data_IF_010419619370
#
_entry.id   IF_010419619370
#
_cell.length_a   1.000
_cell.length_b   1.000
_cell.length_c   1.000
_cell.angle_alpha   90.00
_cell.angle_beta   90.00
_cell.angle_gamma   90.00
#
_symmetry.space_group_name_H-M   'P 1'
#
loop_
_entity.id
_entity.type
_entity.pdbx_description
1 polymer ?
#
# COMPACT_ATOMS: atom_id res chain seq x y z
N UNK A 1 26.57 -3.12 29.91
CA UNK A 1 25.24 -3.83 30.25
C UNK A 1 24.46 -4.16 29.67
N UNK A 2 24.10 -5.54 29.91
CA UNK A 2 23.50 -6.46 28.66
C UNK A 2 22.24 -6.28 29.12
N UNK A 3 21.31 -5.77 28.44
CA UNK A 3 20.17 -6.48 28.44
C UNK A 3 19.55 -7.15 28.05
N UNK A 4 18.52 -7.84 29.32
CA UNK A 4 17.94 -9.10 29.52
C UNK A 4 17.96 -9.47 28.56
N UNK A 5 18.16 -10.44 27.81
CA UNK A 5 17.37 -11.78 26.48
C UNK A 5 16.32 -11.95 27.06
N UNK A 6 14.74 -11.48 26.48
CA UNK A 6 13.74 -11.97 26.77
C UNK A 6 13.88 -13.47 26.26
N UNK A 7 12.98 -14.55 27.26
CA UNK A 7 13.30 -16.14 26.81
C UNK A 7 12.73 -16.20 25.76
N UNK A 8 12.89 -16.50 24.09
CA UNK A 8 12.13 -16.35 23.04
C UNK A 8 11.73 -18.27 23.33
N UNK A 9 10.53 -18.45 23.06
CA UNK A 9 10.27 -19.94 23.02
C UNK A 9 9.48 -20.06 21.73
N UNK A 10 10.35 -21.01 21.15
CA UNK A 10 9.75 -21.73 19.54
C UNK A 10 9.51 -23.07 19.61
N UNK A 11 7.93 -23.32 19.09
CA UNK A 11 7.68 -24.52 18.78
C UNK A 11 7.76 -25.28 17.59
N UNK A 12 8.54 -26.32 17.19
CA UNK A 12 8.56 -26.99 16.08
C UNK A 12 7.42 -27.61 16.12
N UNK A 13 6.98 -28.19 15.28
CA UNK A 13 6.08 -29.49 14.85
C UNK A 13 6.37 -29.84 13.30
N UNK A 14 7.06 -31.39 13.67
CA UNK A 14 7.41 -31.79 12.90
C UNK A 14 7.58 -33.45 12.81
N UNK A 15 6.96 -34.03 12.01
CA UNK A 15 6.87 -35.97 11.98
C UNK A 15 8.26 -36.59 11.79
N UNK A 16 9.28 -35.62 11.07
CA UNK A 16 10.32 -36.24 10.80
C UNK A 16 11.49 -35.90 11.80
N UNK A 17 11.70 -36.62 13.09
CA UNK A 17 12.72 -36.33 13.99
C UNK A 17 14.23 -35.92 13.40
N UNK A 18 14.62 -36.13 12.21
CA UNK A 18 15.80 -36.21 11.66
C UNK A 18 15.55 -34.25 11.78
N UNK A 19 14.46 -33.86 10.87
CA UNK A 19 14.28 -32.38 10.28
C UNK A 19 14.48 -31.61 11.64
N UNK A 20 13.54 -32.09 12.88
CA UNK A 20 13.18 -31.68 14.20
C UNK A 20 14.45 -31.15 14.94
N UNK A 21 15.10 -32.37 14.77
CA UNK A 21 16.62 -32.40 15.62
C UNK A 21 17.69 -31.45 14.69
N UNK A 22 17.54 -31.13 13.47
CA UNK A 22 18.49 -30.24 12.95
C UNK A 22 17.66 -28.94 13.22
N UNK A 23 16.64 -28.87 13.11
CA UNK A 23 16.18 -27.23 13.23
C UNK A 23 15.85 -26.70 15.19
N UNK A 24 16.05 -27.47 16.17
CA UNK A 24 16.17 -27.68 17.28
C UNK A 24 17.71 -26.87 17.38
N UNK A 25 19.29 -27.69 16.80
CA UNK A 25 20.20 -27.33 16.64
C UNK A 25 20.17 -25.84 16.44
N UNK A 26 19.91 -25.21 15.18
CA UNK A 26 20.06 -23.79 14.84
C UNK A 26 19.23 -22.90 15.98
N UNK A 27 17.81 -23.30 16.10
CA UNK A 27 16.95 -22.49 17.31
C UNK A 27 18.14 -22.46 18.43
N UNK A 28 18.69 -23.66 19.29
CA UNK A 28 19.48 -23.31 20.08
C UNK A 28 20.81 -22.57 19.95
N UNK A 29 21.10 -22.43 19.08
CA UNK A 29 22.43 -22.04 18.55
C UNK A 29 22.39 -20.44 18.34
N UNK A 30 20.85 -20.05 18.50
CA UNK A 30 20.59 -18.52 18.58
C UNK A 30 20.17 -18.03 19.94
N UNK A 31 20.58 -19.39 20.57
CA UNK A 31 20.31 -18.84 22.55
C UNK A 31 18.41 -18.81 22.14
N UNK A 32 18.04 -19.77 21.59
CA UNK A 32 16.36 -19.49 22.21
C UNK A 32 16.03 -20.74 22.43
N UNK A 33 15.24 -20.61 23.31
CA UNK A 33 14.08 -22.23 23.84
C UNK A 33 13.42 -23.15 22.81
N UNK A 34 14.02 -24.05 22.61
CA UNK A 34 12.80 -24.75 21.64
C UNK A 34 12.10 -26.21 22.35
N UNK A 35 10.57 -26.14 21.70
CA UNK A 35 10.30 -27.25 22.25
C UNK A 35 10.09 -28.08 20.66
N UNK A 36 9.98 -28.89 20.98
CA UNK A 36 9.69 -30.47 19.82
C UNK A 36 8.16 -31.07 20.10
N UNK A 37 7.36 -30.88 18.92
CA UNK A 37 6.16 -31.60 18.89
C UNK A 37 6.35 -33.17 17.34
N UNK A 38 6.02 -34.17 17.85
CA UNK A 38 6.19 -34.77 16.31
C UNK A 38 4.64 -35.39 16.23
N UNK A 39 3.44 -34.67 16.94
CA UNK A 39 2.14 -34.64 16.42
C UNK A 39 1.57 -33.93 16.65
N UNK A 40 0.39 -33.84 16.06
CA UNK A 40 -0.75 -32.88 16.49
C UNK A 40 -1.59 -32.26 17.74
N UNK A 41 -1.34 -33.44 18.26
CA UNK A 41 -1.45 -33.30 19.65
C UNK A 41 -0.98 -33.02 20.95
N UNK A 42 0.02 -33.26 20.43
CA UNK A 42 1.44 -32.68 21.57
C UNK A 42 1.66 -31.16 21.23
N UNK A 43 0.83 -30.75 19.80
CA UNK A 43 1.34 -29.33 19.25
C UNK A 43 0.10 -28.58 19.98
N UNK A 44 -0.57 -29.36 19.77
CA UNK A 44 -2.38 -28.30 20.05
C UNK A 44 -1.83 -28.32 22.17
N UNK A 45 -1.89 -29.29 22.24
CA UNK A 45 -1.65 -29.14 24.47
C UNK A 45 -0.44 -28.12 24.44
N UNK A 46 0.95 -28.41 23.99
CA UNK A 46 2.07 -27.62 24.24
C UNK A 46 1.57 -26.01 23.45
N UNK A 47 0.52 -25.89 22.57
CA UNK A 47 0.23 -24.36 22.79
C UNK A 47 -0.55 -23.31 23.70
N UNK A 48 -1.93 -24.49 24.13
CA UNK A 48 -2.68 -24.23 25.37
C UNK A 48 -1.64 -24.08 26.46
N UNK A 49 -0.57 -24.43 26.32
CA UNK A 49 0.19 -24.18 28.00
C UNK A 49 1.13 -22.77 27.60
N UNK A 50 1.72 -22.50 27.52
CA UNK A 50 2.87 -21.65 28.33
C UNK A 50 3.24 -20.63 26.52
N UNK A 51 3.27 -19.58 27.17
CA UNK A 51 3.32 -19.03 25.29
C UNK A 51 4.22 -19.20 24.35
N UNK A 52 3.79 -19.01 23.52
CA UNK A 52 5.19 -19.52 22.13
C UNK A 52 5.45 -17.69 21.87
N UNK A 53 6.74 -17.76 20.71
CA UNK A 53 6.74 -16.39 20.33
C UNK A 53 7.31 -16.87 18.66
N UNK A 54 7.17 -18.10 18.42
CA UNK A 54 6.90 -18.81 16.82
C UNK A 54 6.65 -19.92 16.81
N UNK A 55 5.71 -20.22 15.46
CA UNK A 55 5.76 -22.10 15.42
C UNK A 55 6.27 -21.99 14.58
N UNK A 56 6.47 -23.34 14.00
CA UNK A 56 7.99 -24.00 12.77
C UNK A 56 6.44 -24.99 12.58
N UNK A 57 5.65 -25.31 11.34
CA UNK A 57 4.81 -26.32 11.02
C UNK A 57 5.40 -26.95 9.77
N UNK A 58 5.11 -28.48 9.98
CA UNK A 58 5.63 -28.96 8.69
C UNK A 58 4.18 -29.58 7.96
N UNK A 59 4.12 -28.70 6.32
CA UNK A 59 3.48 -29.43 5.82
C UNK A 59 3.16 -30.75 5.10
N UNK A 60 3.95 -31.41 5.67
CA UNK A 60 3.99 -33.05 5.57
C UNK A 60 2.68 -33.31 6.61
N UNK A 61 2.12 -32.87 7.70
CA UNK A 61 1.52 -33.09 8.58
C UNK A 61 -0.16 -33.26 7.35
N UNK A 62 -1.53 -33.83 7.82
CA UNK A 62 -2.40 -33.52 7.31
C UNK A 62 -2.88 -32.33 7.32
N UNK A 63 -3.47 -31.65 6.18
CA UNK A 63 -3.88 -30.08 6.10
C UNK A 63 -4.77 -29.99 7.15
N UNK A 64 -5.58 -31.11 7.30
CA UNK A 64 -6.81 -30.24 8.82
C UNK A 64 -5.79 -30.12 9.87
N UNK A 65 -4.80 -30.77 10.19
CA UNK A 65 -4.13 -30.51 11.60
C UNK A 65 -3.34 -29.66 11.41
N UNK A 66 -2.59 -28.95 10.28
CA UNK A 66 -2.16 -28.12 10.19
C UNK A 66 -2.80 -26.79 10.21
N UNK A 67 -4.29 -26.87 9.51
CA UNK A 67 -5.49 -25.67 9.82
C UNK A 67 -5.31 -25.12 11.29
N UNK A 68 -5.71 -26.58 11.84
CA UNK A 68 -5.60 -26.70 13.43
C UNK A 68 -4.80 -25.48 13.97
N UNK A 69 -3.84 -26.03 13.97
CA UNK A 69 -2.39 -25.49 14.58
C UNK A 69 -2.23 -23.88 14.09
N UNK A 70 -2.87 -23.60 12.91
CA UNK A 70 -2.58 -22.50 12.78
C UNK A 70 -4.11 -21.87 12.99
N UNK A 71 -5.03 -22.14 12.91
CA UNK A 71 -6.30 -21.21 13.70
C UNK A 71 -5.86 -21.16 15.15
N UNK A 72 -5.32 -22.36 15.77
CA UNK A 72 -5.40 -22.33 17.63
C UNK A 72 -3.90 -21.01 17.83
N UNK A 73 -3.06 -20.92 16.92
CA UNK A 73 -1.89 -20.15 16.96
C UNK A 73 -2.86 -18.30 16.27
N UNK A 74 -3.24 -18.46 15.52
CA UNK A 74 -4.02 -17.41 15.69
C UNK A 74 -4.94 -16.65 16.42
N UNK A 75 -5.91 -17.44 17.02
CA UNK A 75 -7.04 -17.19 17.64
C UNK A 75 -6.58 -16.50 19.23
N UNK A 76 -5.50 -16.74 19.61
CA UNK A 76 -4.94 -15.82 20.54
C UNK A 76 -4.73 -14.40 20.59
N UNK A 77 -5.27 -13.94 22.04
CA UNK A 77 -4.77 -12.71 21.97
C UNK A 77 -3.61 -12.20 21.36
N UNK A 78 -2.48 -12.33 21.65
CA UNK A 78 -0.98 -12.22 21.07
C UNK A 78 -1.15 -13.13 19.87
N UNK A 79 -1.39 -13.34 18.50
CA UNK A 79 -1.09 -14.07 17.69
C UNK A 79 0.22 -14.56 17.49
N UNK A 80 0.38 -16.43 17.32
CA UNK A 80 1.59 -16.36 17.06
C UNK A 80 2.30 -16.38 15.94
N UNK A 81 3.10 -15.90 15.21
CA UNK A 81 3.73 -16.20 14.02
C UNK A 81 3.94 -17.79 13.85
N UNK A 82 3.44 -18.16 12.64
CA UNK A 82 3.99 -19.78 12.04
C UNK A 82 4.73 -19.41 10.59
N UNK A 83 5.73 -20.50 10.69
CA UNK A 83 7.16 -20.60 9.44
C UNK A 83 6.16 -21.92 9.23
N UNK A 84 6.09 -22.12 8.34
CA UNK A 84 5.84 -23.52 7.52
C UNK A 84 6.79 -24.09 6.43
N UNK A 85 6.96 -25.52 7.04
CA UNK A 85 8.23 -25.91 6.71
C UNK A 85 7.71 -26.76 5.92
N UNK A 86 8.00 -26.73 4.35
CA UNK A 86 7.69 -27.41 3.12
C UNK A 86 8.92 -28.39 2.54
N UNK A 87 8.19 -29.74 2.09
CA UNK A 87 9.37 -30.39 1.17
C UNK A 87 9.45 -30.37 0.09
N UNK A 88 9.31 -29.35 -1.09
CA UNK A 88 9.98 -28.79 -1.93
C UNK A 88 9.35 -27.37 -1.99
N UNK A 89 10.30 -26.63 -2.97
CA UNK A 89 9.86 -25.31 -3.12
C UNK A 89 9.06 -25.25 -4.35
N UNK A 90 8.19 -25.68 -4.60
CA UNK A 90 7.58 -26.02 -5.35
C UNK A 90 6.21 -24.19 -5.25
N UNK A 91 5.75 -23.61 -6.04
CA UNK A 91 5.10 -22.49 -6.32
C UNK A 91 3.65 -22.51 -5.76
N UNK A 92 3.12 -23.97 -6.08
CA UNK A 92 1.78 -24.73 -5.01
C UNK A 92 1.77 -24.60 -4.06
N UNK A 93 3.38 -25.53 -3.20
CA UNK A 93 3.29 -25.98 -1.95
C UNK A 93 3.60 -24.62 -0.88
N UNK A 94 4.04 -23.23 -1.56
CA UNK A 94 4.27 -21.74 -1.20
C UNK A 94 3.33 -21.73 -0.89
N UNK A 95 2.08 -21.16 -2.32
CA UNK A 95 1.10 -20.67 -2.25
C UNK A 95 0.04 -21.50 -1.51
N UNK A 96 0.44 -22.50 -1.03
CA UNK A 96 -0.73 -23.54 0.01
C UNK A 96 -0.78 -22.84 0.97
N UNK A 97 1.02 -22.65 1.55
CA UNK A 97 1.55 -22.33 2.90
C UNK A 97 1.18 -20.93 3.57
N UNK A 98 0.99 -19.90 2.44
CA UNK A 98 0.40 -18.02 2.76
C UNK A 98 -1.08 -18.38 2.85
N UNK A 99 -1.80 -19.40 2.11
CA UNK A 99 -3.34 -19.05 1.82
C UNK A 99 -3.74 -20.35 3.38
N UNK A 100 -3.09 -20.89 3.89
CA UNK A 100 -3.19 -21.27 5.46
C UNK A 100 -3.39 -20.42 6.32
N UNK A 101 -2.47 -19.26 6.46
CA UNK A 101 -2.03 -18.04 7.13
C UNK A 101 -0.75 -18.65 7.62
N UNK A 102 0.59 -19.40 6.89
CA UNK A 102 1.77 -18.79 7.56
C UNK A 102 2.64 -17.77 7.06
N UNK A 103 3.38 -16.97 8.05
CA UNK A 103 3.75 -15.92 7.77
C UNK A 103 4.99 -15.87 6.87
N UNK A 104 6.04 -17.26 6.82
CA UNK A 104 6.93 -17.57 5.80
C UNK A 104 6.75 -18.95 5.45
N UNK A 105 8.03 -19.28 4.74
CA UNK A 105 8.19 -21.08 4.73
C UNK A 105 9.83 -21.17 4.70
N UNK A 106 10.16 -22.39 5.04
CA UNK A 106 11.38 -23.15 5.18
C UNK A 106 11.35 -24.52 4.40
N UNK A 107 11.76 -23.96 3.02
CA UNK A 107 12.17 -25.18 2.14
C UNK A 107 12.93 -26.33 2.51
N UNK A 108 13.20 -27.24 1.82
CA UNK A 108 13.98 -28.48 2.15
C UNK A 108 15.09 -28.67 0.97
N UNK A 109 16.26 -29.12 0.86
CA UNK A 109 17.14 -28.92 1.90
C UNK A 109 17.45 -27.38 2.52
N UNK A 110 17.58 -27.10 3.53
CA UNK A 110 17.77 -26.07 4.30
C UNK A 110 19.51 -25.80 4.54
N UNK A 111 19.87 -24.66 4.79
CA UNK A 111 21.15 -24.31 5.42
C UNK A 111 20.51 -24.01 6.54
N UNK A 112 21.99 -24.32 7.81
CA UNK A 112 21.77 -23.21 9.11
C UNK A 112 21.61 -21.66 9.19
N UNK A 113 22.09 -21.13 7.89
CA UNK A 113 22.05 -19.32 7.75
C UNK A 113 20.79 -19.07 7.48
N UNK A 114 19.97 -19.69 6.48
CA UNK A 114 18.84 -19.55 5.77
C UNK A 114 17.57 -20.06 6.66
N UNK A 115 17.70 -21.03 7.71
CA UNK A 115 17.08 -20.99 8.95
C UNK A 115 17.22 -19.91 9.76
N UNK A 116 17.98 -19.62 10.31
CA UNK A 116 18.41 -18.31 11.18
C UNK A 116 17.79 -17.05 10.29
N UNK A 117 18.06 -16.88 9.45
CA UNK A 117 17.32 -15.51 8.68
C UNK A 117 16.11 -15.75 8.89
N UNK A 118 15.37 -17.05 8.51
CA UNK A 118 13.74 -16.72 8.26
C UNK A 118 13.38 -16.81 10.38
N UNK A 119 13.67 -17.56 11.04
CA UNK A 119 13.40 -17.25 12.40
C UNK A 119 13.71 -15.93 12.83
N UNK A 120 14.30 -15.10 12.28
CA UNK A 120 14.75 -13.82 12.88
C UNK A 120 13.82 -13.26 11.91
N UNK A 121 13.77 -13.54 10.82
CA UNK A 121 12.25 -12.32 10.19
C UNK A 121 11.49 -12.51 10.97
N UNK A 122 10.47 -13.70 11.36
CA UNK A 122 9.53 -14.03 11.62
C UNK A 122 9.30 -14.02 13.39
N UNK A 123 10.23 -13.43 13.76
CA UNK A 123 10.45 -12.98 15.26
C UNK A 123 10.16 -11.09 14.94
N UNK A 124 11.03 -10.82 14.11
CA UNK A 124 10.94 -9.63 13.86
C UNK A 124 9.72 -9.18 13.50
N UNK A 125 8.65 -10.07 12.43
CA UNK A 125 7.63 -9.20 12.47
C UNK A 125 6.56 -9.43 13.69
N UNK A 126 6.66 -10.53 14.67
CA UNK A 126 5.96 -10.55 15.81
C UNK A 126 6.12 -9.72 16.96
N UNK A 127 7.68 -8.99 16.76
CA UNK A 127 8.08 -7.51 17.48
C UNK A 127 7.56 -6.37 17.31
N UNK A 128 7.09 -6.37 15.46
CA UNK A 128 6.68 -5.41 14.47
C UNK A 128 5.16 -5.85 15.00
N UNK A 129 4.37 -6.84 15.28
CA UNK A 129 2.98 -6.50 15.36
C UNK A 129 2.99 -6.29 16.81
N UNK A 130 3.89 -6.45 18.00
CA UNK A 130 3.81 -5.83 19.06
C UNK A 130 4.37 -4.61 19.40
N UNK A 131 5.29 -4.15 18.53
CA UNK A 131 5.37 -2.81 17.81
C UNK A 131 3.78 -1.69 18.05
N UNK A 132 4.27 -0.39 18.38
CA UNK A 132 2.93 0.59 18.28
C UNK A 132 2.02 0.63 17.07
N UNK A 133 3.31 0.15 16.01
CA UNK A 133 2.53 0.61 14.38
C UNK A 133 1.06 -0.21 14.04
N UNK A 134 0.85 -0.55 14.71
CA UNK A 134 -0.69 -1.19 14.89
C UNK A 134 -1.88 -0.86 15.68
N UNK A 135 -1.79 0.41 16.66
CA UNK A 135 -2.06 1.01 17.54
C UNK A 135 -3.15 1.81 17.12
N UNK A 136 -3.01 2.76 15.97
CA UNK A 136 -3.37 3.74 15.02
C UNK A 136 -4.27 3.70 13.87
N UNK A 137 -4.95 2.39 13.67
CA UNK A 137 -5.45 1.95 12.64
C UNK A 137 -4.97 1.96 11.17
N UNK A 138 -3.96 2.21 11.03
CA UNK A 138 -3.12 2.64 9.80
C UNK A 138 -2.18 1.77 9.58
N UNK A 139 -2.55 1.01 8.23
CA UNK A 139 -1.57 -0.01 8.18
C UNK A 139 -1.37 -0.18 6.76
N UNK A 140 0.18 0.15 6.26
CA UNK A 140 1.24 0.38 5.10
C UNK A 140 1.08 -1.10 4.74
N UNK A 141 0.38 -1.45 3.63
CA UNK A 141 0.35 -2.70 2.48
C UNK A 141 1.10 -2.76 1.59
N UNK A 142 2.11 -3.64 1.40
CA UNK A 142 3.12 -4.03 0.40
C UNK A 142 4.58 -4.56 0.81
N UNK A 143 4.24 -5.51 0.01
CA UNK A 143 6.01 -6.37 0.43
C UNK A 143 6.96 -6.40 -0.59
N UNK A 144 6.86 -5.25 -1.72
CA UNK A 144 8.48 -4.64 -2.62
C UNK A 144 9.01 -3.66 -2.08
N UNK A 145 10.55 -4.46 -2.21
CA UNK A 145 12.05 -4.13 -1.46
C UNK A 145 11.88 -2.73 -1.51
N UNK A 146 11.17 -1.84 -2.69
CA UNK A 146 11.36 -0.19 -2.43
C UNK A 146 10.03 0.27 -1.13
N UNK A 147 9.20 -0.55 -0.95
CA UNK A 147 8.37 0.32 -0.19
C UNK A 147 8.97 -0.91 1.57
N UNK A 148 9.89 -1.44 1.30
CA UNK A 148 10.69 -1.72 2.72
C UNK A 148 11.73 -0.36 3.08
N UNK A 149 12.28 0.43 1.73
CA UNK A 149 13.29 1.29 2.29
C UNK A 149 12.35 2.64 2.28
N UNK A 150 11.28 2.95 1.69
CA UNK A 150 9.75 3.60 2.64
C UNK A 150 9.94 3.51 3.86
N UNK A 151 9.83 2.25 5.02
CA UNK A 151 9.61 1.79 5.97
C UNK A 151 10.90 2.23 6.74
N UNK A 152 12.14 1.69 6.11
CA UNK A 152 12.95 2.32 6.93
C UNK A 152 13.49 3.57 7.14
N UNK A 153 12.81 4.79 6.22
CA UNK A 153 12.82 5.99 6.11
C UNK A 153 12.05 6.65 7.25
N UNK A 154 10.63 6.09 7.36
CA UNK A 154 10.23 6.10 8.30
C UNK A 154 10.45 6.13 9.45
N UNK A 155 10.80 4.57 10.02
CA UNK A 155 11.46 4.43 11.45
C UNK A 155 12.81 5.66 11.61
N UNK A 156 13.75 5.83 10.60
CA UNK A 156 15.02 6.34 10.97
C UNK A 156 14.01 8.12 11.52
N UNK A 157 12.99 8.60 10.86
CA UNK A 157 12.42 10.12 10.88
C UNK A 157 11.39 10.14 11.81
N UNK A 158 11.09 8.88 12.71
CA UNK A 158 9.77 8.93 13.81
C UNK A 158 9.66 9.66 14.79
N UNK A 159 10.88 9.63 15.53
CA UNK A 159 11.17 10.26 16.97
C UNK A 159 12.11 11.66 16.86
N UNK A 160 12.20 12.34 15.10
CA UNK A 160 12.83 13.46 14.85
C UNK A 160 11.66 14.19 14.30
N UNK A 161 12.00 15.61 15.48
CA UNK A 161 11.28 16.83 15.32
C UNK A 161 11.20 17.56 13.65
N UNK A 162 12.25 16.82 12.38
CA UNK A 162 12.39 17.43 11.64
C UNK A 162 11.17 17.65 10.34
N UNK A 163 11.38 18.10 9.90
CA UNK A 163 10.29 18.62 8.80
C UNK A 163 10.41 17.38 7.82
N UNK A 164 9.41 16.71 7.17
CA UNK A 164 9.49 15.63 6.53
C UNK A 164 8.71 16.02 5.41
N UNK A 165 8.94 15.31 3.90
CA UNK A 165 8.89 15.81 2.34
C UNK A 165 8.52 14.38 1.66
N UNK A 166 7.00 14.02 1.52
CA UNK A 166 6.85 12.90 1.07
C UNK A 166 6.71 13.09 -0.73
N UNK A 167 7.04 12.42 -1.61
CA UNK A 167 6.86 12.86 -3.04
C UNK A 167 6.27 11.43 -3.47
N UNK A 168 5.67 11.31 -4.38
CA UNK A 168 5.09 10.31 -5.15
C UNK A 168 3.90 11.00 -5.60
N UNK A 169 3.60 10.06 -6.76
CA UNK A 169 2.16 10.32 -7.49
C UNK A 169 1.22 10.02 -6.83
N UNK A 170 0.02 10.89 -7.26
CA UNK A 170 -1.20 10.95 -7.05
C UNK A 170 -1.55 9.32 -6.74
N UNK A 171 -2.58 9.05 -5.44
CA UNK A 171 -3.06 7.70 -5.41
C UNK A 171 -2.09 6.95 -4.73
N UNK A 172 -0.52 7.19 -4.49
CA UNK A 172 0.24 6.46 -4.07
C UNK A 172 0.30 6.25 -2.64
N UNK A 173 -0.59 6.66 -1.72
CA UNK A 173 -0.39 6.47 -0.14
C UNK A 173 0.30 7.38 0.63
N UNK A 174 0.33 8.33 0.15
CA UNK A 174 1.47 9.79 1.13
C UNK A 174 1.04 9.89 2.35
N UNK A 175 -0.09 9.61 2.32
CA UNK A 175 -1.35 10.30 3.63
C UNK A 175 -1.03 8.93 4.45
N UNK A 176 -1.31 7.76 4.11
CA UNK A 176 -0.67 6.67 4.59
C UNK A 176 0.42 6.66 5.38
N UNK A 177 1.45 7.22 4.41
CA UNK A 177 2.75 7.44 5.24
C UNK A 177 3.11 8.07 6.17
N UNK A 178 2.37 9.71 5.90
CA UNK A 178 2.40 10.42 6.79
C UNK A 178 1.68 10.29 8.20
N UNK A 179 0.79 9.29 8.11
CA UNK A 179 -0.02 9.22 8.97
C UNK A 179 0.87 7.63 10.46
N UNK A 180 1.68 7.14 9.23
CA UNK A 180 2.60 6.00 9.87
C UNK A 180 3.42 7.11 10.40
N UNK A 181 4.01 8.12 10.09
CA UNK A 181 5.40 8.66 10.62
C UNK A 181 4.53 9.07 11.89
N UNK A 182 3.91 9.65 12.18
CA UNK A 182 3.34 10.36 13.40
C UNK A 182 2.66 9.23 14.26
N UNK A 183 2.38 8.31 13.85
CA UNK A 183 1.53 6.93 14.54
C UNK A 183 3.22 6.33 15.10
N UNK A 184 4.01 5.98 14.86
CA UNK A 184 5.60 5.34 15.28
C UNK A 184 6.32 7.15 15.74
N UNK A 185 5.52 7.98 16.23
CA UNK A 185 6.94 9.16 16.27
C UNK A 185 6.38 9.38 17.75
N UNK A 186 7.41 10.09 18.46
CA UNK A 186 7.22 10.63 19.92
C UNK A 186 5.84 11.24 20.01
N UNK A 187 5.00 11.99 19.09
CA UNK A 187 4.01 12.62 19.07
C UNK A 187 2.83 12.18 18.44
N UNK A 188 3.23 10.92 18.87
CA UNK A 188 1.70 9.54 18.49
C UNK A 188 0.17 9.85 19.52
N UNK A 189 0.66 10.44 20.91
CA UNK A 189 -0.13 10.75 21.45
C UNK A 189 -0.92 12.23 21.37
N UNK A 190 -1.02 13.20 20.54
CA UNK A 190 -1.42 14.12 19.70
C UNK A 190 -1.97 14.11 19.11
N UNK A 191 -2.74 15.23 18.32
CA UNK A 191 -3.53 15.44 17.29
C UNK A 191 -2.66 15.07 16.01
N UNK A 192 -3.22 14.47 15.03
CA UNK A 192 -2.85 14.98 13.56
C UNK A 192 -4.16 15.28 12.45
N UNK A 193 -3.82 16.34 11.67
CA UNK A 193 -4.18 17.97 11.57
C UNK A 193 -3.71 17.59 10.13
N UNK A 194 -4.87 17.34 9.33
CA UNK A 194 -4.73 17.00 7.55
C UNK A 194 -5.46 18.69 6.68
N UNK A 195 -4.45 19.15 6.60
CA UNK A 195 -4.46 20.12 5.29
C UNK A 195 -4.18 19.75 3.98
N UNK A 196 -5.76 19.69 3.03
CA UNK A 196 -5.45 19.31 1.71
C UNK A 196 -6.07 20.60 0.91
N UNK A 197 -4.72 20.67 -0.07
CA UNK A 197 -4.54 21.98 -0.90
C UNK A 197 -5.06 21.39 -2.51
N UNK A 198 -6.62 21.22 -2.43
CA UNK A 198 -7.09 20.76 -3.99
C UNK A 198 -7.27 22.12 -4.74
N UNK A 199 -6.40 21.64 -6.29
CA UNK A 199 -6.13 22.90 -6.89
C UNK A 199 -6.93 23.69 -7.35
N UNK A 200 -8.70 23.56 -7.24
CA UNK A 200 -9.27 24.56 -7.61
C UNK A 200 -10.07 25.10 -6.88
N UNK A 201 -9.94 24.61 -5.61
CA UNK A 201 -11.33 24.82 -4.56
C UNK A 201 -10.79 26.06 -3.96
N UNK A 202 -11.63 26.50 -2.79
CA UNK A 202 -11.16 27.34 -1.93
C UNK A 202 -10.21 27.06 -1.52
N UNK A 203 -8.69 27.75 -1.30
CA UNK A 203 -7.60 27.54 -0.20
C UNK A 203 -7.72 27.56 1.12
N UNK A 204 -7.48 27.41 2.08
CA UNK A 204 -7.35 27.77 2.99
C UNK A 204 -6.88 29.23 3.35
N UNK A 205 -7.26 30.33 4.36
CA UNK A 205 -6.74 31.31 4.16
C UNK A 205 -5.56 31.59 5.35
N UNK A 206 -4.69 32.39 5.01
CA UNK A 206 -3.52 32.59 6.38
C UNK A 206 -4.26 32.21 7.44
N UNK A 207 -5.16 32.89 7.83
CA UNK A 207 -6.02 33.16 9.47
C UNK A 207 -6.57 31.52 9.88
N UNK A 208 -6.97 30.78 8.53
CA UNK A 208 -7.52 29.43 8.86
C UNK A 208 -6.22 29.02 9.03
N UNK A 209 -5.30 28.71 8.57
CA UNK A 209 -3.91 27.77 8.60
C UNK A 209 -3.43 28.30 9.45
N UNK A 210 -3.05 29.88 9.78
CA UNK A 210 -1.73 30.01 11.18
C UNK A 210 -2.45 30.74 12.51
N UNK A 211 -3.50 31.03 12.01
CA UNK A 211 -4.57 31.74 12.83
C UNK A 211 -3.90 33.41 13.44
N UNK A 212 -4.53 34.23 13.27
CA UNK A 212 -4.21 35.47 13.74
C UNK A 212 -2.55 35.63 14.04
N UNK A 213 -1.86 36.27 12.90
CA UNK A 213 -0.48 36.23 13.51
C UNK A 213 -0.23 37.44 14.88
N UNK A 214 -1.08 38.21 15.07
CA UNK A 214 -1.07 39.57 15.69
C UNK A 214 -1.90 39.77 16.39
N UNK A 215 -1.81 39.99 18.06
CA UNK A 215 -2.68 40.07 19.30
C UNK A 215 -3.59 41.49 19.05
N UNK A 216 -3.42 42.44 18.09
CA UNK A 216 -3.94 43.83 17.45
C UNK A 216 -5.15 43.57 16.78
N UNK A 217 -5.14 42.57 15.67
CA UNK A 217 -6.36 42.21 14.89
C UNK A 217 -7.40 42.00 15.82
N UNK A 218 -8.09 42.89 15.65
CA UNK A 218 -9.76 42.36 15.80
C UNK A 218 -10.36 41.38 14.96
N UNK A 219 -10.91 40.41 15.85
CA UNK A 219 -11.86 39.74 15.69
C UNK A 219 -13.29 39.89 14.71
N UNK A 220 -12.53 39.68 13.35
CA UNK A 220 -13.90 39.41 12.73
C UNK A 220 -13.77 38.15 11.53
N UNK A 221 -12.77 37.32 11.89
CA UNK A 221 -12.29 36.04 10.75
C UNK A 221 -12.64 34.84 11.52
N UNK A 222 -13.66 34.28 11.07
CA UNK A 222 -13.79 32.66 11.70
C UNK A 222 -13.95 32.30 12.89
N UNK A 223 -15.03 31.35 13.30
CA UNK A 223 -15.43 31.28 14.30
C UNK A 223 -14.64 29.86 15.24
N UNK A 224 -13.67 29.86 14.42
CA UNK A 224 -13.13 28.39 15.04
C UNK A 224 -11.99 28.58 15.10
N UNK A 225 -10.86 27.48 16.01
CA UNK A 225 -9.42 27.91 15.96
C UNK A 225 -8.28 27.38 14.96
N UNK A 226 -7.26 27.80 14.64
CA UNK A 226 -6.94 27.72 13.90
C UNK A 226 -6.26 26.20 13.30
N UNK A 227 -6.08 25.51 12.08
CA UNK A 227 -5.37 24.16 11.71
C UNK A 227 -4.37 23.79 12.62
N UNK A 228 -3.30 24.88 12.47
CA UNK A 228 -1.97 24.85 13.18
C UNK A 228 -2.18 24.60 15.12
N UNK A 229 -3.27 25.62 15.67
CA UNK A 229 -3.74 25.59 16.85
C UNK A 229 -4.34 23.98 17.35
N UNK A 230 -5.08 23.35 16.45
CA UNK A 230 -5.93 22.36 16.43
C UNK A 230 -4.71 21.21 16.20
N UNK A 231 -3.32 21.14 15.85
CA UNK A 231 -2.22 20.64 15.75
C UNK A 231 -0.92 20.84 16.69
N UNK A 232 -1.44 21.38 17.90
CA UNK A 232 -0.77 21.65 18.63
C UNK A 232 0.00 20.74 19.26
N UNK A 233 1.01 20.12 19.57
CA UNK A 233 1.99 19.19 20.34
C UNK A 233 1.51 17.73 19.60
N UNK A 234 1.18 17.80 18.34
CA UNK A 234 0.86 17.03 17.32
C UNK A 234 1.88 17.47 15.76
N UNK A 235 1.04 16.66 14.94
CA UNK A 235 1.53 16.71 13.64
C UNK A 235 0.29 17.84 12.37
N UNK A 236 1.07 18.73 11.82
CA UNK A 236 0.63 19.13 10.72
C UNK A 236 0.75 18.32 9.64
N UNK A 237 -0.26 18.04 8.55
CA UNK A 237 -0.21 17.36 7.38
C UNK A 237 -0.57 17.98 6.17
N UNK A 238 0.51 18.70 5.56
CA UNK A 238 0.00 19.67 4.44
C UNK A 238 0.09 18.74 3.34
N UNK A 239 -0.94 17.96 2.49
CA UNK A 239 -1.37 17.27 1.52
C UNK A 239 -0.94 18.11 -0.12
N UNK A 240 -0.37 17.84 -1.28
CA UNK A 240 -0.31 18.56 -2.21
C UNK A 240 -0.12 19.90 -2.03
N UNK A 241 1.51 20.15 -1.42
CA UNK A 241 2.17 21.92 -0.76
C UNK A 241 2.53 22.13 -1.69
N UNK A 242 2.42 21.65 -3.33
CA UNK A 242 2.83 22.71 -4.34
C UNK A 242 2.23 23.61 -4.76
N UNK A 243 0.61 23.36 -4.27
CA UNK A 243 -0.23 23.93 -4.51
C UNK A 243 -0.89 25.66 -3.43
N UNK A 244 -0.14 25.68 -2.80
CA UNK A 244 0.38 26.99 -1.68
C UNK A 244 0.28 28.19 -2.50
N UNK A 245 -0.58 29.10 -2.55
CA UNK A 245 -0.56 30.80 -2.70
C UNK A 245 1.08 31.01 -1.97
N UNK A 246 1.23 32.12 -2.57
CA UNK A 246 2.41 32.81 -1.70
C UNK A 246 2.91 33.40 -0.63
N UNK A 247 1.29 33.83 -0.65
CA UNK A 247 1.11 34.28 0.88
C UNK A 247 1.20 33.31 2.23
N UNK A 248 0.88 31.87 1.89
CA UNK A 248 0.73 31.03 2.53
C UNK A 248 2.39 29.96 2.80
N UNK A 249 2.90 30.20 1.45
CA UNK A 249 4.67 29.50 1.32
C UNK A 249 5.06 30.46 2.99
N UNK A 250 4.64 31.85 2.56
CA UNK A 250 5.74 32.78 3.38
C UNK A 250 5.21 32.69 4.76
N UNK A 251 3.71 32.57 4.92
CA UNK A 251 3.18 32.46 6.60
C UNK A 251 4.55 30.91 7.10
N UNK A 252 4.16 29.55 5.93
CA UNK A 252 5.08 28.25 6.64
C UNK A 252 6.77 28.54 6.68
N UNK A 253 7.12 29.66 5.81
CA UNK A 253 8.21 29.49 5.66
C UNK A 253 8.61 30.35 7.18
N UNK A 254 7.78 31.71 7.70
CA UNK A 254 8.12 32.27 9.14
C UNK A 254 8.03 30.91 10.05
N UNK A 255 7.15 29.77 10.32
CA UNK A 255 7.29 28.60 11.17
C UNK A 255 7.95 28.08 10.73
N UNK A 256 8.73 27.51 9.94
CA UNK A 256 9.66 26.54 10.11
C UNK A 256 10.91 27.30 10.20
N UNK A 257 11.24 28.46 10.18
CA UNK A 257 12.56 29.05 9.97
C UNK A 257 12.91 29.30 11.64
N UNK A 258 12.21 29.54 12.22
CA UNK A 258 12.55 29.88 13.63
C UNK A 258 12.31 28.78 14.97
N UNK A 259 12.51 27.41 15.32
CA UNK A 259 11.98 26.96 16.44
C UNK A 259 11.95 27.08 17.67
N UNK A 260 12.73 28.01 18.19
CA UNK A 260 12.64 28.47 19.50
C UNK A 260 11.82 29.90 20.03
N UNK A 261 11.29 30.67 19.37
CA UNK A 261 10.02 31.56 19.14
C UNK A 261 9.44 31.71 20.07
N UNK A 262 9.17 32.49 21.42
CA UNK A 262 8.08 31.56 22.35
C UNK A 262 6.98 31.87 22.19
N UNK A 263 6.63 32.15 20.88
CA UNK A 263 4.73 32.35 20.33
C UNK A 263 4.67 31.35 19.80
N UNK A 264 5.17 30.31 19.41
CA UNK A 264 5.09 28.97 18.61
C UNK A 264 4.10 27.93 19.25
N UNK A 265 3.19 27.50 18.25
CA UNK A 265 2.87 25.95 18.48
C UNK A 265 3.79 25.16 17.98
N UNK A 266 4.08 24.33 19.33
CA UNK A 266 4.81 22.81 19.27
C UNK A 266 4.19 22.10 18.21
N UNK A 267 4.62 21.80 17.21
CA UNK A 267 3.57 21.36 15.61
C UNK A 267 5.06 20.59 15.06
N UNK A 268 4.78 19.49 14.38
CA UNK A 268 5.94 18.65 13.84
C UNK A 268 5.29 18.97 12.36
N UNK A 269 5.59 19.09 11.05
CA UNK A 269 5.18 19.52 9.79
C UNK A 269 6.07 18.06 9.37
N UNK A 270 4.38 18.00 8.22
CA UNK A 270 5.08 16.75 7.44
C UNK A 270 4.17 16.95 5.87
N UNK A 271 4.85 17.27 5.15
CA UNK A 271 4.42 17.93 3.69
C UNK A 271 4.59 16.81 2.30
N UNK A 272 3.58 16.75 1.59
CA UNK A 272 2.99 15.78 0.99
C UNK A 272 3.56 16.37 -0.81
N UNK A 273 3.75 16.34 -1.77
CA UNK A 273 3.62 16.22 -3.22
C UNK A 273 3.77 15.89 -3.91
N UNK A 274 2.92 15.34 -5.07
CA UNK A 274 2.91 15.04 -6.63
C UNK A 274 3.96 15.97 -7.27
N UNK A 275 4.03 17.00 -7.33
CA UNK A 275 4.51 18.09 -8.47
C UNK A 275 5.81 17.93 -8.51
N UNK A 276 7.45 18.33 -8.87
CA UNK A 276 8.50 18.38 -8.82
C UNK A 276 8.52 19.35 -8.16
N UNK A 277 9.19 19.80 -6.86
CA UNK A 277 9.08 20.88 -6.00
C UNK A 277 10.69 21.87 -6.85
N UNK A 278 11.38 21.15 -6.98
CA UNK A 278 12.46 21.64 -8.37
C UNK A 278 12.68 22.81 -9.13
N UNK A 279 11.02 21.73 -10.06
CA UNK A 279 11.01 22.52 -11.11
C UNK A 279 10.06 23.64 -10.52
N UNK A 280 9.15 23.90 -9.98
CA UNK A 280 8.77 25.45 -9.12
C UNK A 280 9.12 25.97 -8.62
N UNK A 281 10.17 25.94 -7.66
CA UNK A 281 11.24 26.54 -7.22
C UNK A 281 12.09 27.36 -8.57
N UNK A 282 12.45 26.53 -9.69
CA UNK A 282 12.93 27.12 -10.89
C UNK A 282 12.05 28.35 -11.43
N UNK A 283 11.14 28.21 -11.63
CA UNK A 283 9.74 28.96 -12.18
C UNK A 283 9.23 30.01 -11.50
N UNK A 284 10.05 30.04 -10.10
CA UNK A 284 9.34 31.23 -8.95
C UNK A 284 8.02 30.88 -8.19
N UNK A 285 7.45 29.43 -8.92
CA UNK A 285 6.10 29.22 -8.01
C UNK A 285 6.44 28.41 -6.58
N UNK A 286 7.59 28.42 -6.20
CA UNK A 286 7.82 27.88 -5.02
C UNK A 286 8.75 28.51 -4.35
N UNK A 287 9.15 28.91 -2.82
CA UNK A 287 10.12 29.75 -2.38
C UNK A 287 10.75 28.92 -2.17
N UNK A 288 12.05 28.95 -2.59
CA UNK A 288 13.61 28.00 -2.10
C UNK A 288 14.20 27.94 -1.25
N UNK A 289 13.79 28.89 -0.09
CA UNK A 289 14.21 28.70 1.42
C UNK A 289 13.03 27.59 2.07
N UNK A 290 11.61 28.15 1.63
CA UNK A 290 10.72 27.18 2.27
C UNK A 290 10.92 25.24 1.75
N UNK A 291 11.61 25.30 0.03
CA UNK A 291 12.08 23.91 -0.10
C UNK A 291 12.99 23.30 0.94
N UNK A 292 14.54 24.63 0.95
CA UNK A 292 15.29 23.42 1.60
C UNK A 292 14.96 22.81 3.24
N UNK A 293 13.62 23.87 3.66
CA UNK A 293 13.38 23.83 4.85
C UNK A 293 12.10 22.49 4.77
N UNK A 294 11.52 22.11 4.52
CA UNK A 294 10.68 20.81 4.23
C UNK A 294 11.58 19.98 3.64
N UNK A 295 12.60 20.12 2.66
CA UNK A 295 13.64 18.23 2.39
C UNK A 295 14.51 18.27 2.96
N UNK A 296 14.40 18.09 4.22
CA UNK A 296 15.78 17.70 5.27
C UNK A 296 15.86 16.37 4.97
N UNK A 297 14.54 15.79 5.17
CA UNK A 297 13.91 14.30 5.09
C UNK A 297 13.47 14.09 3.91
N UNK A 298 13.65 13.57 2.92
CA UNK A 298 12.29 13.32 1.78
C UNK A 298 12.30 11.61 1.42
N UNK A 299 10.92 11.56 1.25
CA UNK A 299 10.45 10.27 1.24
C UNK A 299 9.64 10.23 0.36
N UNK A 300 10.53 8.87 -0.80
CA UNK A 300 10.38 8.93 -1.80
C UNK A 300 8.73 7.91 -2.52
N UNK A 301 7.69 7.29 -2.25
CA UNK A 301 7.00 6.38 -3.04
C UNK A 301 7.20 5.79 -4.01
N UNK A 302 7.30 4.86 -4.63
CA UNK A 302 7.19 4.60 -5.64
C UNK A 302 5.90 4.41 -6.33
N UNK A 303 5.53 4.59 -7.69
CA UNK A 303 4.01 4.89 -8.39
C UNK A 303 3.64 2.78 -8.00
N UNK A 304 2.75 2.64 -8.31
CA UNK A 304 2.30 1.44 -8.41
C UNK A 304 2.58 0.07 -9.46
N UNK A 305 2.87 1.00 -10.53
CA UNK A 305 3.38 0.47 -11.59
C UNK A 305 4.94 -0.29 -11.83
N UNK A 306 5.87 0.07 -10.89
CA UNK A 306 7.00 0.05 -10.63
C UNK A 306 7.20 -1.13 -9.17
N UNK A 307 5.78 -1.66 -8.61
CA UNK A 307 5.90 -2.73 -7.44
C UNK A 307 4.54 -3.26 -7.74
N UNK A 308 4.49 -3.97 -9.00
CA UNK A 308 2.65 -4.33 -9.50
C UNK A 308 3.04 -5.63 -8.68
N UNK A 309 3.81 -6.48 -8.12
CA UNK A 309 3.82 -7.99 -7.27
C UNK A 309 3.20 -7.21 -6.02
N UNK A 310 3.18 -6.02 -5.34
CA UNK A 310 1.88 -5.76 -4.04
C UNK A 310 0.68 -5.26 -4.67
N UNK A 311 0.38 -5.81 -6.44
CA UNK A 311 -0.93 -5.75 -6.62
C UNK A 311 -2.32 -6.93 -5.43
N UNK A 312 -2.03 -7.96 -5.82
CA UNK A 312 -2.88 -9.08 -5.25
C UNK A 312 -2.14 -9.22 -3.50
N UNK A 313 -1.78 -8.09 -2.75
CA UNK A 313 -1.91 -8.49 -1.27
C UNK A 313 -3.21 -7.18 -1.46
N UNK A 314 -2.36 -6.16 -1.92
CA UNK A 314 -3.46 -4.64 -2.05
C UNK A 314 -5.03 -4.91 -2.26
N UNK A 315 -5.21 -5.98 -3.35
CA UNK A 315 -6.88 -6.04 -3.76
C UNK A 315 -7.14 -7.12 -2.46
N UNK A 316 -6.21 -7.80 -2.48
CA UNK A 316 -6.96 -8.99 -0.87
C UNK A 316 -7.25 -7.67 0.06
N UNK A 317 -6.23 -6.92 0.83
CA UNK A 317 -6.66 -6.07 1.24
C UNK A 317 -7.93 -5.15 1.46
N UNK A 318 -8.13 -4.50 0.21
CA UNK A 318 -8.79 -4.24 -0.60
C UNK A 318 -10.70 -4.51 -0.38
N UNK A 319 -10.63 -6.08 -0.76
CA UNK A 319 -11.77 -6.96 -0.98
C UNK A 319 -12.52 -6.99 0.86
N UNK A 320 -11.26 -7.48 1.91
CA UNK A 320 -11.72 -7.49 3.12
C UNK A 320 -12.44 -6.29 3.33
N UNK A 321 -11.47 -5.06 3.28
CA UNK A 321 -12.18 -3.58 4.08
C UNK A 321 -13.95 -3.20 2.75
N UNK A 322 -13.93 -3.68 1.89
CA UNK A 322 -14.95 -3.42 1.06
C UNK A 322 -16.14 -4.39 1.87
N UNK A 323 -15.57 -5.88 1.68
CA UNK A 323 -16.81 -6.83 2.20
C UNK A 323 -17.05 -6.35 3.66
N UNK A 324 -16.38 -6.05 4.59
CA UNK A 324 -16.76 -4.79 6.11
C UNK A 324 -17.16 -3.73 5.69
N UNK A 325 -17.39 -3.10 4.55
CA UNK A 325 -17.70 -1.56 4.63
C UNK A 325 -19.64 -1.97 3.89
N UNK A 326 -19.69 -3.05 3.46
CA UNK A 326 -20.61 -2.95 2.65
C UNK A 326 -21.58 -4.40 3.46
N UNK A 327 -20.82 -4.87 4.23
CA UNK A 327 -22.05 -5.89 4.91
C UNK A 327 -21.88 -7.38 3.77
N UNK A 328 -20.96 -7.59 3.35
CA UNK A 328 -20.77 -8.61 1.88
C UNK A 328 -20.02 -9.35 2.18
N UNK A 329 -19.68 -11.27 1.61
CA UNK A 329 -18.80 -12.32 2.11
C UNK A 329 -18.28 -12.74 0.30
N UNK A 330 -17.81 -11.36 0.00
CA UNK A 330 -17.23 -11.71 -1.55
C UNK A 330 -15.83 -12.59 -1.43
N UNK A 331 -15.90 -14.15 -1.78
CA UNK A 331 -14.70 -14.82 -1.75
C UNK A 331 -13.38 -14.14 -2.57
N UNK A 332 -12.44 -14.90 -1.87
CA UNK A 332 -10.96 -14.09 -2.23
C UNK A 332 -11.16 -14.33 -4.00
N UNK A 333 -10.45 -13.57 -4.66
CA UNK A 333 -10.60 -13.17 -6.17
C UNK A 333 -9.31 -14.44 -6.58
N UNK A 334 -10.47 -14.21 -8.26
CA UNK A 334 -9.48 -15.68 -8.66
C UNK A 334 -8.22 -16.03 -9.31
N UNK A 335 -7.04 -16.52 -9.26
CA UNK A 335 -5.58 -16.25 -9.81
C UNK A 335 -5.99 -15.75 -11.14
N UNK A 336 -6.63 -15.48 -12.60
CA UNK A 336 -6.87 -15.00 -14.05
C UNK A 336 -7.31 -13.78 -13.21
N UNK A 337 -7.66 -13.31 -12.29
CA UNK A 337 -8.59 -11.92 -11.87
C UNK A 337 -6.96 -10.64 -11.18
N UNK A 338 -6.39 -11.47 -10.70
CA UNK A 338 -5.34 -11.18 -9.73
C UNK A 338 -4.21 -11.00 -10.71
N UNK A 339 -4.16 -11.89 -11.98
CA UNK A 339 -2.94 -11.67 -12.74
C UNK A 339 -3.32 -10.29 -13.78
N UNK A 340 -4.51 -10.43 -13.98
CA UNK A 340 -5.19 -9.48 -14.96
C UNK A 340 -5.20 -7.95 -14.37
N UNK A 341 -5.15 -7.83 -13.04
CA UNK A 341 -5.13 -6.53 -11.90
C UNK A 341 -3.58 -6.03 -12.18
N UNK A 342 -2.53 -7.29 -11.97
CA UNK A 342 -1.09 -7.29 -11.61
C UNK A 342 -0.75 -6.25 -13.20
N UNK A 343 -1.25 -7.17 -14.46
CA UNK A 343 -0.98 -6.35 -15.51
C UNK A 343 -1.23 -5.16 -16.13
N UNK A 344 -2.03 -3.86 -15.11
CA UNK A 344 -2.39 -2.90 -15.33
C UNK A 344 -1.33 -1.98 -15.36
N UNK A 345 -1.63 -0.66 -15.32
CA UNK A 345 -0.39 0.40 -15.74
C UNK A 345 -1.04 1.60 -14.33
N UNK A 346 -2.03 0.84 -13.87
CA UNK A 346 -2.45 1.80 -12.71
C UNK A 346 -2.50 3.16 -12.48
N UNK A 347 -2.83 4.17 -13.73
CA UNK A 347 -2.12 5.57 -13.65
C UNK A 347 -2.42 6.26 -12.44
N UNK A 348 -3.58 5.69 -11.39
CA UNK A 348 -3.72 6.63 -10.05
C UNK A 348 -3.59 5.64 -9.17
N UNK A 349 -3.03 4.95 -9.38
CA UNK A 349 -1.93 4.20 -8.18
C UNK A 349 -2.82 3.35 -7.32
N UNK A 350 -2.84 3.25 -5.77
CA UNK A 350 -3.39 2.67 -5.16
C UNK A 350 -4.75 3.31 -5.06
N UNK A 351 -5.09 4.28 -5.26
CA UNK A 351 -6.65 4.80 -5.11
C UNK A 351 -6.86 4.28 -5.99
N UNK A 352 -6.66 4.01 -7.63
CA UNK A 352 -7.46 3.77 -7.99
C UNK A 352 -7.68 2.24 -8.39
N UNK A 353 -7.01 1.31 -7.84
CA UNK A 353 -6.68 0.06 -7.39
C UNK A 353 -8.08 -0.28 -6.64
N UNK A 354 -8.08 0.25 -5.11
CA UNK A 354 -9.08 0.74 -4.32
C UNK A 354 -10.48 0.52 -5.11
N UNK A 355 -10.71 1.80 -5.73
CA UNK A 355 -12.05 2.08 -6.29
C UNK A 355 -12.22 1.24 -6.94
N UNK A 356 -11.62 0.13 -8.17
CA UNK A 356 -11.71 -0.80 -8.95
C UNK A 356 -11.74 -2.23 -8.17
N UNK A 357 -11.30 -2.58 -7.11
CA UNK A 357 -11.59 -3.65 -6.43
C UNK A 357 -13.51 -3.40 -5.35
N UNK A 358 -13.32 -2.08 -4.50
CA UNK A 358 -14.49 -1.88 -4.39
C UNK A 358 -15.52 -1.53 -5.16
N UNK A 359 -15.66 -1.75 -6.56
CA UNK A 359 -16.77 -1.92 -7.39
C UNK A 359 -17.28 -3.51 -7.84
N UNK A 360 -15.88 -4.17 -7.91
CA UNK A 360 -15.82 -5.28 -7.83
C UNK A 360 -16.83 -6.39 -6.82
N UNK A 361 -16.57 -5.93 -5.50
CA UNK A 361 -17.03 -6.36 -4.47
C UNK A 361 -18.31 -5.96 -4.57
N UNK A 362 -19.08 -4.61 -4.88
CA UNK A 362 -20.26 -4.51 -5.07
C UNK A 362 -20.91 -4.61 -6.29
N UNK A 363 -20.62 -5.12 -7.17
CA UNK A 363 -21.38 -5.89 -8.30
C UNK A 363 -21.01 -7.10 -8.42
N UNK A 364 -20.34 -7.89 -7.35
CA UNK A 364 -20.26 -9.56 -7.25
C UNK A 364 -21.53 -10.20 -6.97
N UNK A 365 -21.87 -9.53 -5.91
CA UNK A 365 -22.52 -9.93 -4.52
C UNK A 365 -21.88 -11.07 -4.13
N UNK A 366 -22.62 -12.22 -3.92
CA UNK A 366 -22.04 -13.69 -3.12
C UNK A 366 -21.08 -14.17 -3.95
N UNK A 367 -21.55 -14.08 -5.78
CA UNK A 367 -21.10 -15.42 -6.98
C UNK A 367 -19.54 -15.30 -7.02
N UNK A 368 -18.71 -14.29 -6.35
CA UNK A 368 -17.55 -13.76 -6.43
C UNK A 368 -17.04 -12.92 -7.86
N UNK A 369 -16.52 -12.26 -7.89
CA UNK A 369 -15.40 -11.20 -8.82
C UNK A 369 -15.24 -12.30 -9.94
N UNK A 370 -15.33 -11.88 -11.08
CA UNK A 370 -14.33 -12.11 -12.23
C UNK A 370 -13.75 -11.32 -13.41
N UNK A 371 -12.52 -11.69 -14.09
CA UNK A 371 -12.16 -10.84 -15.09
C UNK A 371 -13.87 -9.91 -15.64
N UNK A 372 -14.90 -10.31 -16.17
CA UNK A 372 -15.56 -9.10 -17.02
C UNK A 372 -16.33 -8.80 -16.03
N UNK A 373 -16.18 -8.49 -14.35
CA UNK A 373 -16.73 -7.68 -13.98
C UNK A 373 -15.85 -6.48 -13.83
N UNK A 374 -14.78 -6.38 -14.41
CA UNK A 374 -13.67 -5.54 -15.01
C UNK A 374 -14.27 -4.01 -15.46
N UNK A 375 -13.56 -2.99 -15.37
CA UNK A 375 -13.94 -1.86 -15.89
C UNK A 375 -13.43 -2.35 -17.75
N UNK A 376 -14.19 -1.83 -18.48
CA UNK A 376 -13.87 -2.19 -19.82
C UNK A 376 -11.99 -1.78 -20.06
N UNK A 377 -11.47 -0.66 -19.33
CA UNK A 377 -10.41 -0.26 -19.47
C UNK A 377 -9.55 -0.84 -19.32
N UNK A 378 -9.76 -2.04 -18.40
CA UNK A 378 -8.60 -3.41 -17.54
C UNK A 378 -9.10 -4.55 -18.05
N UNK A 379 -9.97 -4.41 -19.08
CA UNK A 379 -10.55 -5.79 -19.60
C UNK A 379 -9.48 -6.38 -20.60
N UNK A 380 -8.62 -5.29 -21.33
CA UNK A 380 -8.42 -5.82 -22.57
C UNK A 380 -7.02 -5.42 -22.61
N UNK A 381 -6.05 -6.26 -22.95
CA UNK A 381 -4.44 -5.46 -23.27
C UNK A 381 -4.77 -4.60 -24.28
N UNK A 382 -4.57 -3.36 -24.72
CA UNK A 382 -4.29 -2.29 -25.75
C UNK A 382 -3.13 -2.95 -26.14
N UNK A 383 -1.90 -3.42 -25.50
CA UNK A 383 -0.51 -3.41 -26.11
C UNK A 383 -0.71 -4.71 -27.39
N UNK A 384 -1.70 -5.96 -26.83
CA UNK A 384 -1.18 -7.18 -27.99
C UNK A 384 -1.78 -7.07 -29.25
N UNK A 385 -2.73 -5.47 -29.47
CA UNK A 385 -3.48 -5.41 -30.59
C UNK A 385 -1.85 -5.09 -31.36
N UNK A 386 -0.43 -4.52 -30.81
CA UNK A 386 0.59 -4.08 -32.00
C UNK A 386 1.06 -5.28 -32.44
N UNK A 387 0.85 -6.36 -32.12
CA UNK A 387 2.05 -7.54 -33.16
C UNK A 387 0.42 -8.30 -33.39
N UNK A 388 0.05 -8.47 -34.27
CA UNK A 388 -0.31 -8.93 -36.22
C UNK A 388 -0.74 -10.11 -35.69
N UNK A 389 -0.73 -11.15 -34.77
CA UNK A 389 -1.72 -12.26 -34.53
C UNK A 389 -2.58 -12.46 -33.18
N UNK A 390 -3.71 -12.28 -33.34
CA UNK A 390 -4.99 -12.33 -32.64
C UNK A 390 -5.10 -13.43 -32.46
N UNK A 391 -4.56 -14.43 -30.90
CA UNK A 391 -5.10 -15.62 -30.27
C UNK A 391 -6.12 -15.79 -29.86
N UNK A 392 -6.96 -16.38 -29.93
CA UNK A 392 -7.74 -16.60 -28.88
C UNK A 392 -8.04 -17.31 -27.73
N UNK A 393 -7.96 -16.35 -26.67
CA UNK A 393 -7.35 -16.46 -25.26
C UNK A 393 -8.52 -18.10 -24.73
N UNK A 394 -8.06 -19.12 -23.82
CA UNK A 394 -9.21 -19.89 -23.42
C UNK A 394 -10.02 -19.65 -22.83
N UNK A 395 -10.61 -18.21 -22.12
CA UNK A 395 -11.80 -17.94 -21.87
C UNK A 395 -12.55 -17.30 -22.72
N UNK A 396 -11.99 -17.06 -24.20
CA UNK A 396 -12.60 -16.45 -24.98
C UNK A 396 -12.95 -14.79 -25.47
N UNK A 397 -13.15 -14.45 -26.59
CA UNK A 397 -12.88 -12.70 -26.42
C UNK A 397 -14.77 -12.42 -26.72
N UNK A 398 -15.09 -11.21 -25.94
CA UNK A 398 -16.05 -10.48 -26.76
C UNK A 398 -15.81 -9.66 -27.86
N UNK A 399 -16.13 -10.47 -29.14
CA UNK A 399 -15.59 -9.50 -30.54
C UNK A 399 -16.49 -8.30 -30.91
N UNK A 400 -17.85 -8.19 -29.91
CA UNK A 400 -18.20 -6.64 -30.61
C UNK A 400 -17.54 -5.68 -29.78
N UNK A 401 -17.07 -6.15 -28.61
CA UNK A 401 -16.48 -5.03 -27.89
C UNK A 401 -14.86 -4.77 -28.30
N UNK A 402 -14.25 -5.70 -28.55
CA UNK A 402 -12.98 -5.48 -29.14
C UNK A 402 -13.08 -5.04 -31.04
N UNK A 403 -14.21 -5.21 -31.59
CA UNK A 403 -14.10 -4.33 -33.11
C UNK A 403 -14.44 -3.39 -32.85
N UNK A 404 -15.62 -2.75 -31.65
CA UNK A 404 -15.83 -1.33 -31.42
C UNK A 404 -14.80 -0.39 -30.63
N UNK A 405 -13.73 -1.29 -30.09
CA UNK A 405 -12.37 -0.68 -29.16
C UNK A 405 -11.63 -0.47 -30.71
N UNK A 406 -10.69 -0.86 -31.17
CA UNK A 406 -10.20 -1.32 -32.89
C UNK A 406 -10.43 0.16 -33.60
N UNK A 407 -12.03 -0.23 -33.86
CA UNK A 407 -12.96 0.88 -34.52
C UNK A 407 -12.38 2.36 -34.31
N UNK A 408 -12.82 2.70 -32.55
CA UNK A 408 -12.55 3.77 -31.72
C UNK A 408 -10.96 4.15 -32.12
N UNK A 409 -10.03 3.45 -31.78
CA UNK A 409 -8.46 3.43 -31.66
C UNK A 409 -8.33 4.10 -33.20
N UNK A 410 -8.54 3.16 -33.82
CA UNK A 410 -8.09 3.43 -35.70
C UNK A 410 -8.72 5.24 -35.84
N UNK A 411 -9.91 5.32 -35.95
CA UNK A 411 -10.94 6.67 -36.24
C UNK A 411 -9.36 7.71 -35.04
N UNK A 412 -9.41 7.55 -34.24
CA UNK A 412 -8.85 8.61 -33.38
C UNK A 412 -7.10 8.48 -33.95
N UNK A 413 -7.01 7.72 -34.61
CA UNK A 413 -5.69 7.68 -34.82
C UNK A 413 -5.25 8.53 -36.34
N UNK A 414 -6.76 8.27 -37.31
CA UNK A 414 -6.42 8.93 -38.54
C UNK A 414 -7.03 10.48 -38.13
N UNK A 415 -7.72 10.75 -37.33
CA UNK A 415 -8.10 12.21 -37.37
C UNK A 415 -6.73 12.81 -36.77
N UNK A 416 -6.26 12.13 -35.94
CA UNK A 416 -4.48 12.74 -35.37
C UNK A 416 -3.52 13.03 -36.79
N UNK A 417 -3.81 11.88 -37.34
CA UNK A 417 -2.88 12.19 -38.43
C UNK A 417 -3.35 12.89 -39.20
N UNK A 418 -4.42 13.41 -39.46
CA UNK A 418 -4.85 14.21 -40.57
C UNK A 418 -5.78 15.69 -40.17
N UNK A 419 -4.96 15.89 -38.94
CA UNK A 419 -5.41 17.42 -38.33
C UNK A 419 -6.93 17.79 -37.99
N UNK A 420 -7.39 16.59 -37.58
CA UNK A 420 -9.15 16.53 -38.01
C UNK A 420 -9.72 17.03 -39.19
N UNK A 421 -9.11 16.69 -40.01
CA UNK A 421 -9.66 16.70 -41.45
C UNK A 421 -10.20 15.01 -42.04
N UNK A 422 -11.64 15.42 -41.64
CA UNK A 422 -12.40 13.87 -41.57
C UNK A 422 -12.54 13.56 -42.63
N UNK A 423 -12.75 14.14 -44.26
CA UNK A 423 -12.26 13.63 -45.55
C UNK A 423 -11.36 12.78 -45.76
N UNK A 424 -9.72 13.07 -45.70
CA UNK A 424 -8.48 12.58 -45.19
C UNK A 424 -8.47 11.71 -44.08
N UNK A 425 -9.53 11.76 -43.11
CA UNK A 425 -9.36 10.69 -41.98
C UNK A 425 -10.50 9.40 -42.65
N UNK A 426 -11.56 9.50 -43.28
CA UNK A 426 -12.10 8.57 -43.95
C UNK A 426 -11.33 8.23 -45.20
N UNK A 427 -10.88 8.69 -45.82
CA UNK A 427 -9.52 7.75 -46.95
C UNK A 427 -8.73 6.81 -46.34
N UNK A 428 -7.81 7.55 -45.10
CA UNK A 428 -7.26 6.33 -44.73
C UNK A 428 -7.85 5.47 -43.78
N UNK A 429 -9.18 5.40 -43.85
CA UNK A 429 -10.06 4.48 -42.93
C UNK A 429 -10.46 3.19 -44.35
N UNK A 430 -10.27 3.76 -45.87
CA UNK A 430 -10.94 3.17 -46.35
C UNK A 430 -12.39 3.31 -46.32
N UNK A 431 -13.14 4.21 -45.41
CA UNK A 431 -14.62 4.28 -45.19
C UNK A 431 -15.29 5.93 -45.88
N UNK A 432 -16.54 5.48 -46.39
CA UNK A 432 -17.17 7.24 -46.78
C UNK A 432 -17.23 7.83 -45.68
N UNK A 433 -16.96 9.51 -45.57
CA UNK A 433 -16.52 10.21 -45.03
C UNK A 433 -18.20 9.88 -43.77
N UNK A 434 -19.40 10.07 -44.81
CA UNK A 434 -20.98 9.84 -44.13
C UNK A 434 -20.87 9.02 -42.61
N UNK A 435 -19.81 7.47 -43.33
CA UNK A 435 -20.18 7.00 -42.26
C UNK A 435 -19.38 7.13 -41.02
N UNK A 436 -17.93 7.70 -41.76
CA UNK A 436 -17.26 8.37 -40.11
C UNK A 436 -17.50 9.51 -39.75
N UNK A 437 -18.86 9.88 -40.05
CA UNK A 437 -19.49 10.99 -39.23
C UNK A 437 -20.18 10.86 -38.40
N UNK A 438 -21.32 9.66 -39.11
CA UNK A 438 -22.45 8.92 -37.90
C UNK A 438 -21.73 8.39 -36.79
N UNK A 439 -20.21 7.66 -37.32
CA UNK A 439 -19.83 7.32 -35.60
C UNK A 439 -19.29 7.67 -35.08
N UNK A 440 -18.76 9.27 -35.60
CA UNK A 440 -18.42 9.97 -34.79
C UNK A 440 -19.76 10.88 -33.72
N UNK A 441 -20.75 10.98 -34.54
CA UNK A 441 -22.21 11.78 -33.83
C UNK A 441 -22.38 10.61 -32.44
N UNK A 442 -22.48 8.77 -32.99
CA UNK A 442 -22.67 8.37 -31.86
C UNK A 442 -21.62 7.97 -30.61
N UNK A 443 -20.78 8.74 -31.05
CA UNK A 443 -19.61 8.94 -29.84
C UNK A 443 -20.38 10.19 -28.47
N UNK A 444 -20.63 10.86 -29.02
CA UNK A 444 -21.09 11.88 -28.19
C UNK A 444 -22.07 12.27 -27.51
N UNK A 445 -23.12 11.25 -27.76
CA UNK A 445 -24.18 11.02 -27.18
C UNK A 445 -24.11 9.60 -26.78
N UNK A 446 -23.72 9.26 -26.13
CA UNK A 446 -23.08 8.02 -25.32
C UNK A 446 -22.00 8.56 -24.36
#
# INVERSE_FOLDING_TARGET
MTCPRMHIRILIVDEDKSTAQALDRVVVSLGYECVSADNVTRALDALSGKPFDLCMVSLGLPPEAVRNILATSQARKSPIPVVARIASATVREIVAAFRMGALDFLPRPFHDQLCSEVIEHALSERNRTSSPLRTSGVTLVGDHPAMHVVLERVDQVADSNASVLIRGEEGTGKEVVARLIHACGARRGGPFVTVRLIGNAAHPTTSELFGTLSASDNALAGDGPSKLALAEHGTLFIDEIANLSRELQIGLLRLVRDPDSRNRADVRIVAATARNLETAVREGAFIEDLYYRLNIIPIEIPPLRERLEDVPILAEHFRRAANAFHGRSTPPFPSDLLVRLSECPWPGNVRQLENVVDRLVASAKDRGATVYDLPASLRTDVKSLGSGIVDLPPHGVDLRLLLAQLEERLIGQALERTNGNKNRAAELLGMNRTTLVEKLRRRTVA
#
